data_IF_124508567352
#
_entry.id   IF_124508567352
#
_cell.length_a   1.000
_cell.length_b   1.000
_cell.length_c   1.000
_cell.angle_alpha   90.00
_cell.angle_beta   90.00
_cell.angle_gamma   90.00
#
_symmetry.space_group_name_H-M   'P 1'
#
loop_
_entity.id
_entity.type
_entity.pdbx_description
1 polymer ?
#
# COMPACT_ATOMS: atom_id res chain seq x y z
N UNK A 1 -10.36 33.63 -24.80
CA UNK A 1 -9.57 34.17 -23.50
C UNK A 1 -8.94 32.47 -22.95
N UNK A 2 -10.32 32.04 -22.41
CA UNK A 2 -9.64 30.79 -21.75
C UNK A 2 -8.70 29.56 -22.79
N UNK A 3 -9.62 29.48 -24.12
CA UNK A 3 -9.29 28.65 -24.92
C UNK A 3 -7.85 29.41 -25.52
N UNK A 4 -7.79 30.54 -25.68
CA UNK A 4 -6.65 31.22 -26.18
C UNK A 4 -5.62 31.50 -25.35
N UNK A 5 -5.70 31.05 -24.05
CA UNK A 5 -4.77 31.43 -22.96
C UNK A 5 -3.84 29.74 -22.93
N UNK A 6 -5.40 28.93 -23.22
CA UNK A 6 -4.71 27.33 -23.35
C UNK A 6 -4.17 26.88 -24.90
N UNK A 7 -3.92 27.69 -25.38
CA UNK A 7 -3.16 27.38 -26.78
C UNK A 7 -1.92 28.28 -26.56
N UNK A 8 -1.57 29.04 -26.36
CA UNK A 8 -0.46 29.97 -25.46
C UNK A 8 -0.07 29.43 -24.69
N UNK A 9 -0.33 28.55 -23.55
CA UNK A 9 0.72 27.56 -22.79
C UNK A 9 0.69 28.43 -21.64
N UNK A 10 -0.40 29.57 -21.50
CA UNK A 10 -0.72 30.41 -20.08
C UNK A 10 -1.22 29.74 -19.07
N UNK A 11 -1.22 28.54 -19.10
CA UNK A 11 -1.86 27.93 -17.88
C UNK A 11 -2.04 28.75 -16.80
N UNK A 12 -1.28 29.43 -15.90
CA UNK A 12 -2.24 30.37 -15.14
C UNK A 12 -3.00 30.99 -15.20
N UNK A 13 -2.93 31.78 -16.64
CA UNK A 13 -4.08 32.88 -16.80
C UNK A 13 -5.16 31.98 -17.39
N UNK A 14 -5.28 30.76 -17.78
CA UNK A 14 -6.31 29.73 -18.17
C UNK A 14 -6.88 29.33 -16.89
N UNK A 15 -6.00 29.08 -16.06
CA UNK A 15 -6.41 28.92 -14.78
C UNK A 15 -7.59 29.88 -14.04
N UNK A 16 -7.12 30.78 -13.89
CA UNK A 16 -7.94 31.86 -13.28
C UNK A 16 -9.20 32.16 -14.28
N UNK A 17 -9.39 32.20 -15.34
CA UNK A 17 -10.23 32.35 -16.46
C UNK A 17 -11.45 31.17 -16.27
N UNK A 18 -10.57 30.41 -15.50
CA UNK A 18 -11.72 28.78 -15.53
C UNK A 18 -12.30 28.96 -14.00
N UNK A 19 -11.44 29.41 -12.94
CA UNK A 19 -12.22 29.60 -11.71
C UNK A 19 -12.86 30.53 -11.77
N UNK A 20 -12.83 31.86 -12.30
CA UNK A 20 -13.49 32.85 -11.78
C UNK A 20 -15.05 32.48 -13.17
N UNK A 21 -15.09 31.86 -13.90
CA UNK A 21 -16.08 31.38 -14.59
C UNK A 21 -17.15 30.50 -13.85
N UNK A 22 -16.28 29.45 -13.07
CA UNK A 22 -17.07 28.67 -12.21
C UNK A 22 -17.54 29.34 -11.03
N UNK A 23 -16.59 30.00 -10.26
CA UNK A 23 -17.51 30.66 -9.27
C UNK A 23 -18.75 31.56 -9.84
N UNK A 24 -18.58 32.16 -11.02
CA UNK A 24 -19.91 32.66 -11.49
C UNK A 24 -20.54 31.86 -12.19
N UNK A 25 -20.72 30.57 -12.44
CA UNK A 25 -21.17 30.24 -13.45
C UNK A 25 -21.16 29.01 -13.19
N UNK A 26 -21.56 27.97 -11.65
CA UNK A 26 -20.68 26.33 -11.50
C UNK A 26 -21.59 25.49 -12.40
N UNK A 27 -23.06 25.96 -13.14
CA UNK A 27 -23.42 25.36 -13.86
C UNK A 27 -22.78 24.93 -15.40
N UNK A 28 -21.71 25.81 -15.70
CA UNK A 28 -21.13 25.61 -17.14
C UNK A 28 -20.29 24.65 -17.23
N UNK A 29 -20.21 23.67 -17.79
CA UNK A 29 -19.54 22.26 -17.95
C UNK A 29 -17.71 22.09 -17.56
N UNK A 30 -17.58 23.03 -18.82
CA UNK A 30 -16.46 23.56 -19.33
C UNK A 30 -15.13 23.87 -18.15
N UNK A 31 -15.72 25.11 -17.19
CA UNK A 31 -15.16 25.98 -16.93
C UNK A 31 -15.12 25.18 -15.21
N UNK A 32 -16.08 24.54 -14.76
CA UNK A 32 -16.28 23.47 -13.51
C UNK A 32 -15.46 22.29 -14.12
N UNK A 33 -14.98 21.64 -14.84
CA UNK A 33 -13.86 20.77 -15.74
C UNK A 33 -12.83 21.06 -15.66
N UNK A 34 -12.48 22.02 -15.65
CA UNK A 34 -11.42 22.55 -16.41
C UNK A 34 -11.09 23.10 -13.98
N UNK A 35 -11.39 23.35 -13.74
CA UNK A 35 -11.31 24.07 -12.46
C UNK A 35 -11.44 23.00 -11.74
N UNK A 36 -11.70 21.90 -11.75
CA UNK A 36 -11.73 20.98 -11.09
C UNK A 36 -10.21 19.93 -11.28
N UNK A 37 -10.08 19.53 -12.45
CA UNK A 37 -8.59 19.53 -12.89
C UNK A 37 -7.70 19.79 -12.13
N UNK A 38 -7.84 21.46 -12.42
CA UNK A 38 -6.95 21.87 -11.62
C UNK A 38 -6.51 21.57 -9.77
N UNK A 39 -7.55 21.92 -9.53
CA UNK A 39 -7.89 21.76 -8.23
C UNK A 39 -6.97 20.37 -7.32
N UNK A 40 -7.08 19.18 -8.40
CA UNK A 40 -6.95 18.09 -8.12
C UNK A 40 -5.59 18.04 -8.52
N UNK A 41 -5.31 18.59 -9.51
CA UNK A 41 -3.53 18.59 -9.55
C UNK A 41 -2.79 19.67 -8.19
N UNK A 42 -3.47 20.20 -7.96
CA UNK A 42 -3.13 21.03 -6.77
C UNK A 42 -3.23 20.42 -5.44
N UNK A 43 -3.86 19.20 -5.33
CA UNK A 43 -4.38 18.53 -3.77
C UNK A 43 -5.48 19.03 -3.39
N UNK A 44 -5.73 20.31 -3.81
CA UNK A 44 -6.98 21.08 -2.96
C UNK A 44 -8.36 20.00 -2.99
N UNK A 45 -8.44 18.94 -2.65
CA UNK A 45 -9.33 18.17 -2.80
C UNK A 45 -10.97 18.20 -2.08
N UNK A 46 -10.44 18.63 -0.89
CA UNK A 46 -11.62 19.53 -0.24
C UNK A 46 -12.76 20.95 -1.07
N UNK A 47 -12.04 21.51 -2.10
CA UNK A 47 -12.69 22.66 -2.61
C UNK A 47 -13.11 21.82 -4.47
N UNK A 48 -12.20 20.66 -4.69
CA UNK A 48 -12.93 19.73 -5.48
C UNK A 48 -14.11 19.34 -5.49
N UNK A 49 -14.33 18.99 -4.24
CA UNK A 49 -15.52 17.84 -3.59
C UNK A 49 -16.59 19.02 -3.46
N UNK A 50 -16.45 20.64 -3.11
CA UNK A 50 -17.40 21.48 -2.69
C UNK A 50 -18.10 21.46 -4.64
N UNK A 51 -17.13 22.35 -5.13
CA UNK A 51 -17.52 22.45 -7.13
C UNK A 51 -18.27 21.10 -7.20
N UNK A 52 -17.86 19.73 -6.94
CA UNK A 52 -18.43 18.89 -7.57
C UNK A 52 -20.49 18.82 -7.23
N UNK A 53 -20.45 18.87 -5.75
CA UNK A 53 -21.19 18.98 -4.66
C UNK A 53 -22.34 20.02 -5.34
N UNK A 54 -21.79 21.30 -6.10
CA UNK A 54 -22.42 22.54 -6.30
C UNK A 54 -23.25 22.04 -7.90
N UNK A 55 -22.43 21.43 -8.59
CA UNK A 55 -22.98 20.64 -10.04
C UNK A 55 -23.51 19.57 -9.69
N UNK A 56 -23.55 18.84 -8.90
CA UNK A 56 -24.67 18.21 -8.49
C UNK A 56 -26.14 18.83 -8.22
N UNK A 57 -26.44 19.66 -7.43
CA UNK A 57 -27.07 20.43 -7.14
C UNK A 57 -28.07 21.48 -8.59
N UNK A 58 -27.02 21.59 -8.98
CA UNK A 58 -27.48 22.40 -10.58
C UNK A 58 -27.44 21.23 -11.94
N UNK A 59 -27.77 19.88 -11.28
CA UNK A 59 -27.88 19.09 -12.47
C UNK A 59 -27.25 18.82 -13.49
N UNK A 60 -25.89 19.31 -13.50
CA UNK A 60 -25.14 19.33 -14.57
C UNK A 60 -24.91 17.96 -14.96
N UNK A 61 -24.61 16.98 -13.87
CA UNK A 61 -23.96 15.62 -13.91
C UNK A 61 -25.33 14.80 -13.40
N UNK A 62 -25.10 13.45 -14.36
CA UNK A 62 -25.94 12.53 -13.47
C UNK A 62 -25.42 12.02 -12.18
N UNK A 63 -26.82 12.13 -11.12
CA UNK A 63 -26.56 11.57 -9.70
C UNK A 63 -25.43 10.22 -9.66
N UNK A 64 -25.10 9.27 -9.96
CA UNK A 64 -24.72 8.12 -10.10
C UNK A 64 -23.35 8.68 -10.36
N UNK A 65 -22.76 9.82 -11.30
CA UNK A 65 -21.79 9.72 -12.11
C UNK A 65 -20.80 10.98 -11.11
N UNK A 66 -21.57 11.96 -10.47
CA UNK A 66 -21.58 12.83 -9.14
C UNK A 66 -21.13 11.94 -8.07
N UNK A 67 -21.29 11.21 -7.65
CA UNK A 67 -21.32 10.40 -6.62
C UNK A 67 -20.38 9.26 -6.96
N UNK A 68 -19.65 8.85 -7.89
CA UNK A 68 -19.11 8.16 -8.54
C UNK A 68 -16.92 9.14 -8.56
N UNK A 69 -17.69 10.24 -8.89
CA UNK A 69 -16.41 11.45 -8.93
C UNK A 69 -16.24 11.54 -7.57
N UNK A 70 -16.89 12.09 -6.74
CA UNK A 70 -16.96 12.00 -5.55
C UNK A 70 -16.01 11.45 -4.43
N UNK A 71 -16.79 10.13 -4.90
CA UNK A 71 -15.79 8.81 -4.33
C UNK A 71 -14.44 8.53 -4.76
N UNK A 72 -14.11 8.79 -6.13
CA UNK A 72 -12.27 9.24 -6.75
C UNK A 72 -12.19 10.12 -5.94
N UNK A 73 -12.40 11.46 -5.97
CA UNK A 73 -11.86 12.67 -4.73
C UNK A 73 -11.55 12.38 -3.49
N UNK A 74 -12.89 11.54 -2.31
CA UNK A 74 -12.39 11.34 -1.12
C UNK A 74 -11.51 10.01 -0.80
N UNK A 75 -11.29 9.61 -2.05
CA UNK A 75 -9.79 8.39 -2.32
C UNK A 75 -8.57 9.01 -2.28
N UNK A 76 -8.49 9.86 -3.29
CA UNK A 76 -7.47 10.79 -3.70
C UNK A 76 -6.86 11.65 -2.38
N UNK A 77 -7.84 12.06 -1.81
CA UNK A 77 -7.74 12.52 -0.29
C UNK A 77 -7.66 12.09 0.81
N UNK A 78 -8.27 10.36 1.18
CA UNK A 78 -7.40 9.67 2.24
C UNK A 78 -6.19 9.11 1.41
N UNK A 79 -5.30 9.09 0.86
CA UNK A 79 -3.84 9.04 -0.22
C UNK A 79 -3.10 9.39 0.45
N UNK A 80 -3.51 10.94 0.33
CA UNK A 80 -2.61 12.17 0.67
C UNK A 80 -2.37 12.29 2.38
N UNK A 81 -3.32 11.72 2.92
CA UNK A 81 -4.00 11.59 4.54
C UNK A 81 -3.39 10.64 5.01
N UNK A 82 -3.10 9.46 4.42
CA UNK A 82 -2.92 8.06 4.90
C UNK A 82 -1.70 7.96 5.86
N UNK A 83 -0.25 9.07 5.53
CA UNK A 83 0.64 9.43 6.01
C UNK A 83 0.74 9.87 7.45
N UNK A 84 -0.34 11.28 7.31
CA UNK A 84 -0.20 12.27 8.37
C UNK A 84 -1.12 12.22 9.29
N UNK A 85 -2.17 11.96 9.02
CA UNK A 85 -3.60 11.50 9.90
C UNK A 85 -3.95 10.19 9.18
N UNK A 86 -3.94 9.16 10.09
CA UNK A 86 -4.59 7.81 9.23
C UNK A 86 -6.48 7.39 9.97
N UNK A 87 -6.66 8.43 10.86
CA UNK A 87 -7.98 8.52 11.44
C UNK A 87 -9.33 9.08 10.37
N UNK A 88 -8.42 10.37 9.69
CA UNK A 88 -8.91 11.21 8.60
C UNK A 88 -9.43 10.32 7.30
N UNK A 89 -7.80 9.78 6.98
CA UNK A 89 -7.60 9.01 5.91
C UNK A 89 -8.75 8.06 5.88
N UNK A 90 -9.20 7.40 6.93
CA UNK A 90 -9.96 6.13 7.05
C UNK A 90 -11.18 6.51 7.11
N UNK A 91 -11.66 7.84 7.67
CA UNK A 91 -13.30 8.48 7.26
C UNK A 91 -13.23 8.59 5.93
N UNK A 92 -12.61 9.04 4.80
CA UNK A 92 -12.76 9.85 3.66
C UNK A 92 -12.73 8.03 2.93
N UNK A 93 -12.06 7.30 3.22
CA UNK A 93 -11.91 6.38 2.20
C UNK A 93 -13.23 5.18 2.28
N UNK A 94 -13.61 5.62 3.85
CA UNK A 94 -14.80 4.62 3.96
C UNK A 94 -16.08 5.08 3.27
N UNK A 95 -16.31 6.80 3.76
CA UNK A 95 -17.04 7.85 2.64
C UNK A 95 -17.15 7.18 1.19
N UNK A 96 -16.02 7.16 1.02
CA UNK A 96 -15.64 6.86 -0.38
C UNK A 96 -16.30 5.47 -0.75
N UNK A 97 -16.10 3.77 -0.38
CA UNK A 97 -17.27 3.10 -0.07
C UNK A 97 -18.14 3.07 0.11
N UNK A 98 -18.72 3.88 0.76
CA UNK A 98 -20.18 4.07 0.76
C UNK A 98 -20.81 4.58 -0.75
N UNK A 99 -20.14 5.49 -1.54
CA UNK A 99 -20.82 5.77 -2.09
C UNK A 99 -20.24 4.98 -3.80
N UNK A 100 -19.32 4.48 -4.16
CA UNK A 100 -18.36 3.41 -4.92
C UNK A 100 -18.05 2.40 -4.49
N UNK A 101 -18.52 1.21 -3.89
CA UNK A 101 -18.52 -0.22 -3.06
C UNK A 101 -17.63 -0.80 -4.15
N UNK A 102 -17.57 -0.82 -5.02
CA UNK A 102 -16.70 -1.49 -6.27
C UNK A 102 -15.39 -0.85 -6.25
N UNK A 103 -15.16 0.68 -5.69
CA UNK A 103 -13.86 1.37 -5.48
C UNK A 103 -12.60 0.66 -4.94
N UNK A 104 -12.03 -0.25 -5.62
CA UNK A 104 -10.55 -1.12 -4.82
C UNK A 104 -9.95 -0.39 -4.23
N UNK A 105 -9.40 1.36 -4.67
CA UNK A 105 -8.39 1.30 -4.10
C UNK A 105 -8.95 2.38 -3.05
N UNK A 106 -10.00 2.59 -3.09
CA UNK A 106 -10.84 2.98 -1.45
C UNK A 106 -10.55 2.11 -0.33
N UNK A 107 -10.46 0.77 -0.77
CA UNK A 107 -10.67 -0.24 0.21
C UNK A 107 -9.27 -0.70 0.65
N UNK A 108 -8.24 -0.69 -0.45
CA UNK A 108 -6.98 -0.38 0.24
C UNK A 108 -5.75 0.49 1.13
N UNK A 109 -6.86 1.93 0.70
CA UNK A 109 -6.44 2.75 1.47
C UNK A 109 -7.27 2.78 2.99
N UNK A 110 -8.30 2.22 3.16
CA UNK A 110 -9.12 2.30 4.05
C UNK A 110 -8.20 0.84 5.44
N UNK A 111 -8.24 -0.11 4.19
CA UNK A 111 -7.12 -0.92 5.05
C UNK A 111 -6.04 -0.52 5.60
N UNK A 112 -5.13 -0.12 4.87
CA UNK A 112 -3.91 0.63 5.29
C UNK A 112 -4.24 1.54 6.52
N UNK A 113 -5.32 2.45 6.24
CA UNK A 113 -4.85 3.26 7.68
C UNK A 113 -5.58 2.38 8.85
N UNK A 114 -6.54 1.56 8.93
CA UNK A 114 -7.28 0.54 9.98
C UNK A 114 -5.74 0.06 10.36
N UNK A 115 -4.84 -0.57 9.28
CA UNK A 115 -3.39 -1.52 9.87
C UNK A 115 -2.53 -0.21 10.67
N UNK A 116 -2.76 1.11 10.27
CA UNK A 116 -2.28 1.75 11.28
C UNK A 116 -2.17 2.27 12.61
N UNK A 117 -3.93 1.79 12.59
CA UNK A 117 -4.65 2.22 13.92
C UNK A 117 -4.48 1.05 14.68
N UNK A 118 -3.67 -0.22 14.24
CA UNK A 118 -3.65 -1.69 15.18
C UNK A 118 -4.62 -1.89 14.44
N UNK A 119 -6.11 -2.03 14.19
CA UNK A 119 -7.26 -2.29 13.86
C UNK A 119 -7.43 -3.43 12.86
N UNK A 120 -6.23 -4.63 12.54
CA UNK A 120 -6.07 -5.61 11.91
C UNK A 120 -7.73 -6.52 11.34
N UNK A 121 -8.62 -6.19 12.28
CA UNK A 121 -10.28 -7.27 11.84
C UNK A 121 -10.58 -6.08 11.53
N UNK A 122 -10.55 -4.68 11.28
CA UNK A 122 -11.70 -4.05 10.52
C UNK A 122 -10.88 -4.31 8.93
N UNK A 123 -9.55 -3.83 9.24
CA UNK A 123 -8.87 -3.67 7.93
C UNK A 123 -9.09 -4.92 7.03
N UNK A 124 -8.79 -6.10 7.39
CA UNK A 124 -9.53 -7.58 6.78
C UNK A 124 -10.69 -7.77 6.22
N UNK A 125 -11.76 -7.18 7.05
CA UNK A 125 -13.29 -7.15 7.13
C UNK A 125 -13.59 -6.26 5.69
N UNK A 126 -13.00 -4.96 5.49
CA UNK A 126 -12.90 -4.48 4.76
C UNK A 126 -12.59 -4.40 2.90
N UNK A 127 -11.33 -5.64 3.09
CA UNK A 127 -10.88 -5.91 1.76
C UNK A 127 -11.81 -7.09 1.67
N UNK A 128 -11.86 -7.95 2.52
CA UNK A 128 -13.12 -9.16 2.11
C UNK A 128 -14.47 -8.28 1.51
N UNK A 129 -14.67 -7.60 2.23
CA UNK A 129 -16.10 -7.26 1.47
C UNK A 129 -15.47 -6.60 -0.23
N UNK A 130 -15.02 -5.80 -0.69
CA UNK A 130 -14.31 -5.76 -2.05
C UNK A 130 -14.11 -6.72 -3.13
N UNK A 131 -13.49 -7.96 -2.29
CA UNK A 131 -13.36 -9.20 -2.66
C UNK A 131 -14.05 -10.09 -3.03
N UNK A 132 -15.31 -9.87 -2.38
CA UNK A 132 -16.15 -10.71 -2.56
C UNK A 132 -17.34 -9.73 -3.79
N UNK A 133 -17.25 -8.83 -4.16
CA UNK A 133 -17.35 -7.63 -5.47
C UNK A 133 -16.44 -8.67 -6.72
N UNK A 134 -15.35 -7.91 -6.78
CA UNK A 134 -14.59 -8.57 -8.14
C UNK A 134 -13.50 -8.82 -7.17
N UNK A 135 -12.64 -9.76 -7.29
CA UNK A 135 -11.18 -9.97 -6.58
C UNK A 135 -9.99 -9.43 -7.77
N UNK A 136 -9.11 -8.69 -6.78
CA UNK A 136 -8.15 -7.94 -7.45
C UNK A 136 -6.97 -7.85 -6.78
N UNK A 137 -5.73 -8.19 -7.41
CA UNK A 137 -4.32 -8.22 -7.08
C UNK A 137 -3.89 -7.80 -5.96
N UNK A 138 -4.34 -6.30 -6.03
CA UNK A 138 -3.89 -5.40 -5.06
C UNK A 138 -4.55 -5.98 -3.66
N UNK A 139 -5.96 -6.02 -3.51
CA UNK A 139 -6.59 -6.19 -2.38
C UNK A 139 -5.95 -7.64 -1.76
N UNK A 140 -5.35 -8.34 -2.58
CA UNK A 140 -5.17 -10.05 -1.83
C UNK A 140 -3.67 -9.60 -1.71
N UNK A 141 -2.52 -8.40 -2.21
CA UNK A 141 -1.62 -8.36 -1.58
C UNK A 141 -1.53 -7.37 -0.20
N UNK A 142 -2.70 -6.74 0.03
CA UNK A 142 -2.99 -6.01 1.08
C UNK A 142 -3.15 -6.66 2.54
N UNK A 143 -4.36 -7.73 1.95
CA UNK A 143 -4.56 -8.60 2.69
C UNK A 143 -3.82 -9.63 3.31
N UNK A 144 -3.29 -10.20 2.71
CA UNK A 144 -2.24 -11.12 2.79
C UNK A 144 -0.56 -10.80 3.67
N UNK A 145 -0.52 -9.86 3.33
CA UNK A 145 0.87 -8.75 3.96
C UNK A 145 0.23 -7.94 4.69
N UNK A 146 -1.42 -8.20 5.35
CA UNK A 146 -2.20 -7.37 6.53
C UNK A 146 -0.90 -7.10 7.78
N UNK A 147 -0.40 -8.11 8.01
CA UNK A 147 0.38 -7.85 9.75
C UNK A 147 2.10 -8.10 9.28
N UNK A 148 2.37 -7.34 9.64
CA UNK A 148 3.74 -7.34 9.57
C UNK A 148 4.35 -8.31 10.78
N UNK A 149 5.27 -9.22 10.58
CA UNK A 149 5.68 -10.48 10.80
C UNK A 149 4.83 -11.92 10.63
N UNK A 150 3.70 -11.83 9.72
CA UNK A 150 3.38 -12.90 9.39
C UNK A 150 4.35 -14.43 8.96
N UNK A 151 4.61 -15.10 9.08
CA UNK A 151 4.97 -16.67 8.82
C UNK A 151 4.98 -16.47 7.03
N UNK A 152 5.47 -17.27 6.26
CA UNK A 152 4.92 -18.01 5.29
C UNK A 152 3.54 -18.73 5.01
N UNK A 153 3.87 -19.44 6.47
CA UNK A 153 3.01 -20.15 6.44
C UNK A 153 1.51 -19.48 6.45
N UNK A 154 1.48 -18.76 7.68
CA UNK A 154 0.25 -17.80 8.26
C UNK A 154 -0.08 -16.95 6.99
N UNK A 155 0.74 -16.03 6.25
CA UNK A 155 0.23 -15.73 4.55
C UNK A 155 -0.62 -16.81 3.63
N UNK A 156 0.07 -18.24 3.83
CA UNK A 156 -0.81 -19.00 3.13
C UNK A 156 -2.16 -19.17 3.36
N UNK A 157 -2.41 -19.64 4.85
CA UNK A 157 -3.84 -19.44 5.59
C UNK A 157 -4.10 -18.26 5.14
N UNK A 158 -4.06 -17.24 5.38
CA UNK A 158 -4.59 -16.15 4.65
C UNK A 158 -5.25 -16.14 3.07
N UNK A 159 -4.15 -16.54 2.45
CA UNK A 159 -4.92 -16.92 1.07
C UNK A 159 -6.00 -17.66 0.42
N UNK A 160 -5.64 -18.64 1.43
CA UNK A 160 -6.76 -19.66 1.32
C UNK A 160 -8.09 -19.19 2.17
N UNK A 161 -8.31 -18.85 2.79
CA UNK A 161 -8.97 -17.93 3.22
C UNK A 161 -9.97 -16.97 2.02
N UNK A 162 -9.29 -16.52 1.67
CA UNK A 162 -9.48 -15.52 0.25
C UNK A 162 -9.95 -16.34 -0.69
N UNK A 163 -9.67 -17.37 -1.11
CA UNK A 163 -9.68 -18.64 -2.31
C UNK A 163 -11.07 -19.06 -1.45
N UNK A 164 -11.37 -19.17 -0.33
CA UNK A 164 -12.59 -19.89 -0.05
C UNK A 164 -14.03 -18.98 -0.19
N UNK A 165 -13.68 -17.38 -0.01
CA UNK A 165 -14.69 -16.40 -0.27
C UNK A 165 -14.82 -16.19 -1.47
N UNK A 166 -14.70 -16.93 -2.64
CA UNK A 166 -14.00 -16.27 -4.18
C UNK A 166 -13.47 -17.78 -5.06
N UNK A 167 -14.13 -19.31 -4.51
CA UNK A 167 -13.54 -20.56 -5.57
C UNK A 167 -13.22 -20.14 -6.73
N UNK A 168 -12.73 -21.33 -7.47
CA UNK A 168 -12.60 -21.10 -9.06
C UNK A 168 -12.54 -19.63 -9.07
N UNK A 169 -11.51 -18.63 -8.72
CA UNK A 169 -11.41 -17.30 -9.70
C UNK A 169 -9.92 -16.89 -9.85
N UNK A 170 -9.64 -16.77 -10.76
CA UNK A 170 -7.99 -16.47 -11.14
C UNK A 170 -7.36 -15.84 -10.29
N UNK A 171 -7.44 -14.58 -9.64
CA UNK A 171 -6.91 -14.05 -8.73
C UNK A 171 -6.62 -14.87 -7.52
N UNK A 172 -8.03 -15.52 -7.05
CA UNK A 172 -8.05 -16.26 -5.63
C UNK A 172 -6.81 -17.62 -5.94
N UNK A 173 -6.91 -18.27 -6.92
CA UNK A 173 -6.14 -19.21 -7.11
C UNK A 173 -4.92 -18.41 -7.28
N UNK A 174 -4.05 -17.69 -7.67
CA UNK A 174 -2.72 -17.24 -7.95
C UNK A 174 -2.35 -16.83 -6.68
N UNK A 175 -3.17 -15.85 -6.02
CA UNK A 175 -2.57 -15.61 -4.45
C UNK A 175 -2.04 -16.71 -3.52
N UNK A 176 -3.12 -17.65 -3.83
CA UNK A 176 -2.57 -19.25 -2.88
C UNK A 176 -1.31 -20.01 -3.75
N UNK A 177 -1.40 -19.64 -4.76
CA UNK A 177 -0.48 -20.31 -5.61
C UNK A 177 1.23 -19.32 -4.97
N UNK A 178 0.63 -18.36 -5.43
CA UNK A 178 2.12 -17.11 -4.97
C UNK A 178 2.61 -17.14 -3.30
N UNK A 179 1.54 -17.64 -2.44
CA UNK A 179 1.63 -17.46 -1.03
C UNK A 179 2.15 -18.74 -0.63
N UNK A 180 1.90 -19.76 -1.76
CA UNK A 180 2.09 -22.00 -1.58
C UNK A 180 3.90 -21.89 -1.53
N UNK A 181 4.05 -21.33 -3.08
CA UNK A 181 5.74 -20.77 -3.06
C UNK A 181 7.22 -20.16 -2.14
N UNK A 182 5.76 -19.30 -1.25
CA UNK A 182 6.57 -18.63 -0.22
C UNK A 182 6.62 -19.35 0.99
N UNK A 183 5.80 -20.40 1.30
CA UNK A 183 6.35 -21.28 2.19
C UNK A 183 6.31 -22.38 1.73
N UNK A 184 7.08 -22.51 0.62
CA UNK A 184 7.93 -24.16 -0.32
C UNK A 184 7.05 -24.94 0.10
N UNK A 185 5.86 -25.08 0.21
CA UNK A 185 4.65 -25.88 -0.52
C UNK A 185 4.59 -25.93 -2.21
N UNK A 186 5.92 -26.74 -2.87
CA UNK A 186 5.84 -26.61 -4.34
C UNK A 186 4.91 -27.26 -4.87
N UNK A 187 4.02 -28.27 -4.46
CA UNK A 187 3.26 -29.38 -4.73
C UNK A 187 1.96 -28.62 -4.39
N UNK A 188 1.70 -27.46 -3.54
CA UNK A 188 0.30 -27.22 -3.92
C UNK A 188 0.10 -25.64 -4.59
N UNK A 189 1.44 -25.10 -4.67
CA UNK A 189 1.78 -24.01 -5.90
C UNK A 189 1.59 -24.29 -6.81
N UNK A 190 2.27 -25.42 -7.50
CA UNK A 190 2.15 -25.76 -9.14
C UNK A 190 0.41 -26.07 -9.23
N UNK A 191 0.16 -26.54 -7.79
CA UNK A 191 -1.43 -27.37 -8.78
C UNK A 191 -2.61 -26.23 -8.79
N UNK A 192 -2.53 -25.23 -7.96
CA UNK A 192 -3.02 -24.06 -7.92
C UNK A 192 -2.88 -23.21 -9.08
N UNK A 193 -1.26 -22.97 -9.43
CA UNK A 193 -1.21 -22.14 -11.01
C UNK A 193 -1.44 -22.60 -12.09
N UNK A 194 -1.50 -23.97 -12.00
CA UNK A 194 -1.75 -24.93 -13.59
C UNK A 194 -3.32 -24.34 -13.36
N UNK A 195 -4.07 -24.75 -12.41
CA UNK A 195 -5.41 -24.34 -11.91
C UNK A 195 -5.74 -23.30 -12.65
N UNK A 196 -5.33 -22.04 -12.23
CA UNK A 196 -5.20 -20.51 -12.92
C UNK A 196 -4.91 -20.60 -14.53
N UNK A 197 -4.12 -21.02 -14.62
CA UNK A 197 -3.41 -21.17 -16.22
C UNK A 197 -4.89 -21.68 -17.51
N UNK A 198 -5.47 -22.64 -16.35
CA UNK A 198 -6.74 -23.45 -17.06
C UNK A 198 -8.03 -22.47 -17.01
N UNK A 199 -8.22 -21.36 -16.08
CA UNK A 199 -8.95 -20.40 -16.36
C UNK A 199 -8.32 -19.21 -17.31
N UNK A 200 -7.50 -18.63 -17.26
CA UNK A 200 -6.84 -17.89 -17.80
C UNK A 200 -5.46 -17.42 -18.44
N UNK A 201 -4.89 -18.04 -19.50
CA UNK A 201 -3.37 -18.31 -19.53
C UNK A 201 -2.81 -17.08 -19.71
N UNK A 202 -2.17 -15.94 -18.74
CA UNK A 202 -2.07 -15.01 -18.77
C UNK A 202 -0.25 -14.89 -18.72
N UNK A 203 0.04 -13.84 -18.72
CA UNK A 203 1.72 -13.64 -18.66
C UNK A 203 2.33 -14.28 -16.70
N UNK A 204 1.62 -13.65 -15.96
CA UNK A 204 2.02 -13.84 -14.05
C UNK A 204 2.00 -15.39 -14.00
N UNK A 205 0.92 -15.95 -14.57
CA UNK A 205 0.61 -17.91 -14.11
C UNK A 205 1.82 -18.47 -14.71
N UNK A 206 2.46 -17.90 -15.87
CA UNK A 206 3.63 -18.71 -16.41
C UNK A 206 5.02 -18.45 -16.10
N UNK A 207 4.76 -16.95 -15.64
CA UNK A 207 5.96 -16.88 -14.69
C UNK A 207 5.98 -17.23 -13.34
N UNK A 208 4.87 -17.13 -12.90
CA UNK A 208 4.98 -18.49 -11.10
C UNK A 208 5.03 -19.58 -11.34
N UNK A 209 4.86 -20.09 -12.51
CA UNK A 209 5.06 -21.69 -12.87
C UNK A 209 6.69 -21.76 -13.28
N UNK A 210 7.16 -20.88 -13.51
CA UNK A 210 8.93 -20.43 -13.71
C UNK A 210 9.87 -20.47 -12.24
N UNK A 211 9.01 -19.71 -11.42
CA UNK A 211 9.56 -19.32 -10.69
C UNK A 211 9.50 -21.15 -9.43
N UNK A 212 8.48 -21.82 -9.49
CA UNK A 212 7.91 -22.97 -8.67
C UNK A 212 9.21 -23.61 -9.19
N UNK A 213 9.29 -23.97 -10.35
CA UNK A 213 10.01 -24.70 -10.95
C UNK A 213 11.47 -24.69 -10.77
N UNK A 214 11.99 -23.47 -10.99
CA UNK A 214 13.57 -23.02 -10.31
C UNK A 214 13.64 -23.26 -8.83
N UNK A 215 12.77 -22.78 -7.88
CA UNK A 215 12.60 -22.75 -6.42
C UNK A 215 12.55 -24.83 -6.32
N UNK A 216 12.14 -25.69 -7.21
CA UNK A 216 12.21 -26.97 -6.86
C UNK A 216 12.85 -27.80 -7.55
N UNK A 217 13.54 -27.78 -8.35
CA UNK A 217 13.82 -28.88 -9.04
C UNK A 217 15.27 -28.23 -9.77
N UNK A 218 14.65 -26.73 -10.38
CA UNK A 218 16.10 -26.06 -10.88
C UNK A 218 16.55 -26.35 -12.48
N UNK A 219 15.24 -27.59 -12.89
CA UNK A 219 14.92 -27.53 -14.06
C UNK A 219 15.17 -26.52 -15.35
N UNK A 220 16.77 -26.36 -15.88
CA UNK A 220 16.36 -25.15 -17.20
C UNK A 220 15.62 -25.64 -18.16
N UNK A 221 15.24 -26.98 -18.41
CA UNK A 221 14.49 -27.04 -19.73
C UNK A 221 12.92 -26.80 -19.30
N UNK A 222 12.23 -27.17 -18.30
CA UNK A 222 11.19 -26.60 -17.41
C UNK A 222 10.84 -25.02 -17.45
N UNK A 223 11.93 -24.69 -16.88
CA UNK A 223 11.73 -22.86 -16.36
C UNK A 223 11.74 -22.39 -17.92
N UNK A 224 12.95 -22.52 -19.03
CA UNK A 224 12.60 -22.27 -20.35
C UNK A 224 11.35 -22.31 -20.99
N UNK A 225 10.48 -24.07 -21.00
CA UNK A 225 9.18 -23.83 -21.31
C UNK A 225 8.00 -22.58 -20.61
N UNK A 226 8.24 -22.35 -19.69
CA UNK A 226 7.08 -21.90 -18.78
C UNK A 226 7.32 -20.26 -19.31
N UNK A 227 8.31 -19.92 -19.36
CA UNK A 227 8.92 -18.43 -20.27
C UNK A 227 8.77 -18.24 -21.71
N UNK A 228 9.12 -19.23 -22.09
CA UNK A 228 8.51 -19.43 -23.46
C UNK A 228 6.79 -19.08 -23.49
N UNK A 229 6.42 -19.72 -22.84
CA UNK A 229 4.74 -19.55 -23.05
C UNK A 229 4.31 -18.15 -22.38
N UNK A 230 4.99 -17.93 -21.31
CA UNK A 230 4.69 -16.05 -20.62
C UNK A 230 4.83 -15.55 -21.59
N UNK A 231 5.95 -15.18 -22.69
CA UNK A 231 5.89 -14.22 -23.64
C UNK A 231 4.79 -14.51 -24.79
N UNK A 232 4.47 -15.28 -25.26
CA UNK A 232 3.02 -15.77 -25.90
C UNK A 232 1.82 -14.95 -25.47
N UNK A 233 1.69 -15.16 -24.04
CA UNK A 233 0.68 -15.09 -23.43
C UNK A 233 0.23 -14.07 -23.48
N UNK A 234 -1.03 -13.04 -23.50
CA UNK A 234 -1.73 -11.98 -23.38
C UNK A 234 -1.30 -11.57 -21.72
N UNK A 235 -0.89 -9.81 -21.44
CA UNK A 235 -0.41 -9.35 -20.34
C UNK A 235 -1.89 -9.40 -19.12
N UNK A 236 -0.84 -9.14 -18.32
CA UNK A 236 -2.07 -9.14 -17.08
C UNK A 236 -2.39 -7.69 -17.43
N UNK A 237 -3.93 -7.68 -16.39
CA UNK A 237 -4.73 -6.19 -16.16
C UNK A 237 -3.87 -5.44 -15.43
N UNK A 238 -3.80 -4.10 -16.04
CA UNK A 238 -3.16 -2.88 -15.05
C UNK A 238 -4.02 -1.59 -15.11
N UNK A 239 -3.61 -0.69 -14.57
CA UNK A 239 -4.23 0.50 -14.59
C UNK A 239 -4.02 1.27 -15.78
N UNK A 240 -5.14 1.32 -16.36
CA UNK A 240 -5.02 2.05 -17.96
C UNK A 240 -5.67 3.31 -17.71
N UNK A 241 -5.28 4.45 -18.21
CA UNK A 241 -5.68 5.76 -18.60
C UNK A 241 -5.07 6.20 -20.22
N UNK A 242 -5.94 6.88 -20.83
CA UNK A 242 -5.54 7.38 -21.96
C UNK A 242 -4.33 7.27 -22.69
N UNK A 243 -4.49 6.04 -22.69
CA UNK A 243 -2.76 4.74 -23.52
C UNK A 243 -1.88 5.07 -22.32
N UNK A 244 -1.51 5.12 -21.38
CA UNK A 244 -0.80 5.31 -20.34
C UNK A 244 -1.26 4.36 -19.28
N UNK A 245 -0.56 3.36 -19.41
CA UNK A 245 0.18 2.04 -18.43
C UNK A 245 0.66 2.78 -17.02
N UNK A 246 -0.30 2.23 -15.53
CA UNK A 246 0.52 2.21 -14.50
C UNK A 246 0.42 1.04 -13.56
N UNK A 247 1.21 0.81 -12.83
CA UNK A 247 1.13 0.06 -11.88
C UNK A 247 0.36 0.55 -10.61
N UNK A 248 -0.08 1.62 -10.73
CA UNK A 248 -0.35 1.98 -9.05
C UNK A 248 -1.72 2.88 -9.47
N UNK A 249 -3.10 3.13 -9.25
CA UNK A 249 -3.94 3.86 -9.21
C UNK A 249 -3.35 5.19 -9.05
N UNK A 250 -4.11 6.00 -9.94
CA UNK A 250 -4.10 7.48 -9.61
C UNK A 250 -5.44 8.27 -10.09
N UNK A 251 -5.77 9.27 -8.92
CA UNK A 251 -7.18 10.17 -9.13
C UNK A 251 -7.25 10.37 -10.64
N UNK A 252 -6.24 11.16 -11.20
CA UNK A 252 -6.37 12.10 -12.56
C UNK A 252 -5.25 11.25 -13.61
N UNK A 253 -5.79 11.40 -14.70
CA UNK A 253 -4.81 11.17 -16.03
C UNK A 253 -3.65 11.39 -15.86
N UNK A 254 -2.64 11.61 -15.77
CA UNK A 254 -1.33 12.63 -16.16
C UNK A 254 -1.49 13.02 -17.34
N UNK A 255 -2.18 12.38 -18.41
CA UNK A 255 -2.36 12.72 -19.93
C UNK A 255 -3.33 13.87 -20.27
N UNK A 256 -4.61 13.44 -19.75
CA UNK A 256 -5.62 14.59 -19.97
C UNK A 256 -5.93 15.27 -18.59
N UNK A 257 -5.53 14.94 -17.70
CA UNK A 257 -5.85 15.62 -16.49
C UNK A 257 -7.68 14.76 -16.01
N UNK A 258 -7.97 14.01 -16.70
CA UNK A 258 -9.49 13.21 -16.73
C UNK A 258 -9.59 12.71 -15.03
N UNK A 259 -10.37 12.94 -14.18
CA UNK A 259 -10.36 12.33 -13.18
C UNK A 259 -11.23 11.12 -13.73
N UNK A 260 -11.52 9.68 -12.57
CA UNK A 260 -11.73 8.17 -12.74
C UNK A 260 -11.17 7.82 -14.38
N UNK A 261 -10.26 8.11 -14.74
CA UNK A 261 -9.87 7.98 -16.18
C UNK A 261 -8.84 6.20 -16.08
N UNK A 262 -8.48 5.66 -15.10
CA UNK A 262 -8.06 4.76 -14.94
C UNK A 262 -9.33 3.84 -14.59
N UNK A 263 -8.71 2.63 -15.55
CA UNK A 263 -9.50 1.74 -15.51
C UNK A 263 -8.56 0.21 -15.22
N UNK A 264 -8.97 -0.66 -14.23
CA UNK A 264 -7.99 -2.04 -14.49
C UNK A 264 -8.27 -2.85 -15.49
N UNK A 265 -7.81 -3.12 -16.89
CA UNK A 265 -8.22 -3.58 -18.00
C UNK A 265 -6.51 -4.01 -18.65
N UNK A 266 -6.57 -5.07 -19.44
CA UNK A 266 -5.65 -6.08 -20.14
C UNK A 266 -4.53 -4.50 -21.11
N UNK A 267 -3.70 -3.93 -21.08
CA UNK A 267 -3.48 -3.28 -21.97
C UNK A 267 -3.02 -3.51 -23.70
N UNK A 268 -3.60 -2.80 -24.47
CA UNK A 268 -3.91 -2.81 -25.60
C UNK A 268 -2.88 -3.25 -26.93
N UNK A 269 -1.65 -2.88 -26.11
CA UNK A 269 -0.28 -2.69 -27.20
C UNK A 269 0.72 -4.23 -26.57
N UNK A 270 -0.08 -5.18 -27.64
CA UNK A 270 0.82 -6.26 -28.20
C UNK A 270 -0.13 -7.56 -28.73
N UNK A 271 0.51 -7.99 -29.88
CA UNK A 271 -0.34 -9.31 -30.91
C UNK A 271 -0.08 -10.24 -29.88
N UNK A 272 -0.95 -10.81 -29.17
CA UNK A 272 -1.26 -12.50 -28.52
C UNK A 272 -0.96 -13.01 -29.84
N UNK A 273 0.27 -13.88 -29.22
CA UNK A 273 0.78 -14.84 -30.50
C UNK A 273 -0.22 -16.25 -30.30
N UNK A 274 -0.40 -17.58 -31.07
CA UNK A 274 -1.30 -18.48 -30.55
C UNK A 274 -0.33 -19.00 -29.58
N UNK A 275 -1.44 -18.95 -28.53
CA UNK A 275 -1.13 -19.63 -27.13
C UNK A 275 -2.05 -21.42 -27.78
N UNK A 276 -0.98 -22.37 -27.28
CA UNK A 276 -1.85 -23.70 -27.22
C UNK A 276 -2.37 -23.51 -25.87
N UNK A 277 -4.30 -23.45 -26.49
CA UNK A 277 -4.92 -23.51 -25.67
C UNK A 277 -5.18 -24.71 -25.21
N UNK A 278 -5.22 -24.28 -23.42
CA UNK A 278 -5.63 -25.41 -22.35
C UNK A 278 -5.45 -27.02 -22.38
N UNK A 279 -5.31 -27.42 -23.46
CA UNK A 279 -4.66 -29.21 -23.66
C UNK A 279 -3.08 -29.22 -23.33
N UNK A 280 -3.33 -30.32 -22.41
CA UNK A 280 -2.04 -30.22 -21.96
C UNK A 280 -0.75 -30.63 -23.00
N UNK A 281 -0.39 -29.93 -22.81
CA UNK A 281 0.44 -29.68 -24.44
C UNK A 281 1.12 -30.99 -24.37
N UNK A 282 1.59 -31.67 -25.80
CA UNK A 282 2.59 -32.64 -26.30
C UNK A 282 4.18 -32.75 -25.58
N UNK A 283 4.51 -31.08 -24.93
CA UNK A 283 5.64 -30.98 -24.55
C UNK A 283 5.10 -31.18 -22.82
N UNK A 284 3.71 -31.14 -22.27
CA UNK A 284 3.62 -31.11 -20.61
C UNK A 284 3.79 -33.14 -20.52
N UNK A 285 2.77 -33.92 -21.03
CA UNK A 285 3.42 -35.01 -21.56
C UNK A 285 4.56 -35.39 -21.63
N UNK A 286 5.37 -35.24 -22.38
CA UNK A 286 7.15 -35.37 -22.47
C UNK A 286 7.12 -34.96 -21.05
N UNK A 287 7.36 -33.86 -20.35
CA UNK A 287 7.85 -33.29 -19.29
C UNK A 287 7.42 -33.92 -18.40
N UNK A 288 6.26 -34.30 -18.35
CA UNK A 288 5.80 -35.21 -17.12
C UNK A 288 5.63 -36.66 -16.99
N UNK A 289 6.52 -37.29 -18.53
CA UNK A 289 7.31 -38.14 -18.58
C UNK A 289 9.02 -38.75 -17.91
N UNK A 290 9.66 -37.55 -18.10
CA UNK A 290 10.74 -37.13 -17.92
C UNK A 290 10.48 -37.79 -15.90
N UNK A 291 11.87 -38.56 -16.02
CA UNK A 291 11.76 -38.54 -14.46
C UNK A 291 12.39 -37.40 -13.29
N UNK A 292 12.00 -37.76 -11.90
CA UNK A 292 13.10 -36.19 -11.67
C UNK A 292 13.99 -36.39 -11.44
N UNK A 293 15.12 -35.61 -12.34
CA UNK A 293 16.40 -35.37 -12.21
C UNK A 293 16.86 -35.11 -10.40
N UNK A 294 16.77 -36.32 -10.11
CA UNK A 294 17.55 -35.75 -8.61
C UNK A 294 18.83 -35.45 -9.19
N UNK A 295 19.07 -34.47 -7.83
CA UNK A 295 20.43 -33.99 -7.54
C UNK A 295 21.61 -34.97 -7.36
N UNK A 296 21.82 -35.47 -8.62
CA UNK A 296 23.48 -36.26 -8.39
C UNK A 296 24.49 -35.82 -8.13
N UNK A 297 24.67 -35.63 -6.74
CA UNK A 297 26.21 -35.14 -6.25
C UNK A 297 27.04 -35.38 -7.25
N UNK A 298 27.62 -34.66 -8.11
CA UNK A 298 28.25 -35.18 -9.54
C UNK A 298 30.00 -35.98 -8.79
N UNK A 299 29.97 -37.66 -8.46
CA UNK A 299 30.83 -37.58 -8.35
C UNK A 299 32.11 -36.85 -8.22
N UNK A 300 32.64 -36.05 -7.35
CA UNK A 300 33.76 -35.53 -7.49
C UNK A 300 34.99 -35.91 -8.00
N UNK A 301 35.06 -35.43 -9.51
CA UNK A 301 36.18 -35.70 -10.59
C UNK A 301 37.75 -35.57 -9.19
N UNK A 302 38.66 -36.65 -9.92
CA UNK A 302 39.62 -36.25 -9.20
C UNK A 302 40.61 -35.11 -9.38
N UNK A 303 40.77 -34.12 -8.87
CA UNK A 303 41.77 -32.85 -9.06
C UNK A 303 43.05 -32.86 -9.28
N UNK A 304 43.57 -32.75 -10.55
CA UNK A 304 45.00 -32.74 -11.13
C UNK A 304 45.97 -32.14 -9.82
N UNK A 305 46.70 -33.23 -9.44
CA UNK A 305 48.04 -32.96 -8.87
C UNK A 305 49.09 -32.09 -8.99
N UNK A 306 49.19 -30.50 -8.70
CA UNK A 306 49.62 -30.08 -9.14
C UNK A 306 51.01 -30.28 -8.53
N UNK A 307 52.18 -30.67 -9.02
CA UNK A 307 53.51 -30.84 -8.62
C UNK A 307 54.13 -29.63 -7.82
N UNK A 308 54.21 -29.72 -6.25
CA UNK A 308 54.78 -28.81 -5.90
C UNK A 308 56.50 -28.72 -6.09
N UNK A 309 56.70 -27.21 -6.79
CA UNK A 309 58.77 -27.35 -6.98
C UNK A 309 58.85 -26.10 -5.88
N UNK A 310 59.91 -26.41 -5.15
CA UNK A 310 59.84 -25.58 -4.04
C UNK A 310 60.71 -24.41 -3.89
N UNK A 311 60.33 -23.04 -3.94
CA UNK A 311 61.49 -21.88 -4.75
C UNK A 311 62.79 -22.18 -3.37
N UNK A 312 63.74 -21.34 -4.21
CA UNK A 312 65.04 -21.42 -3.66
C UNK A 312 65.08 -20.28 -2.88
N UNK A 313 66.27 -20.18 -2.01
CA UNK A 313 66.04 -19.24 -0.53
C UNK A 313 67.35 -18.58 -1.30
N UNK A 314 67.15 -17.17 -1.63
CA UNK A 314 68.72 -16.54 -1.79
C UNK A 314 68.52 -15.66 -0.69
N UNK A 315 69.37 -15.32 0.22
CA UNK A 315 69.73 -14.22 1.53
C UNK A 315 70.63 -12.96 0.56
N UNK A 316 70.46 -12.22 1.05
CA UNK A 316 71.81 -10.80 0.50
C UNK A 316 71.74 -10.83 2.02
N UNK A 317 73.22 -10.07 1.85
CA UNK A 317 73.63 -10.04 3.14
C UNK A 317 73.71 -8.88 3.67
N UNK A 318 74.25 -8.48 4.85
CA UNK A 318 73.81 -7.35 5.76
C UNK A 318 74.36 -6.18 5.14
N UNK A 319 74.09 -4.90 5.37
CA UNK A 319 74.80 -3.89 6.13
C UNK A 319 73.96 -2.54 7.05
N UNK A 320 75.21 -2.82 8.28
CA UNK A 320 75.00 -2.13 9.72
C UNK A 320 74.90 -0.59 9.01
N UNK A 321 73.38 -0.14 10.18
CA UNK A 321 73.72 1.68 10.12
C UNK A 321 73.33 1.50 12.04
N UNK A 322 74.02 1.77 12.82
CA UNK A 322 74.38 1.97 14.19
C UNK A 322 73.14 3.16 14.35
N UNK A 323 71.75 2.77 15.56
CA UNK A 323 71.42 3.83 16.21
C UNK A 323 70.67 3.63 17.50
N UNK A 324 70.68 3.91 18.36
CA UNK A 324 70.09 3.36 20.08
C UNK A 324 69.29 4.96 19.98
N UNK A 325 68.95 4.26 21.17
CA UNK A 325 66.96 4.82 21.39
C UNK A 325 66.30 5.66 22.09
N UNK A 326 65.20 5.57 22.19
CA UNK A 326 63.78 6.08 23.12
C UNK A 326 63.18 5.64 23.29
N UNK A 327 62.60 5.37 24.56
CA UNK A 327 61.74 4.39 25.18
C UNK A 327 60.33 5.54 25.33
N UNK A 328 59.12 4.99 25.44
CA UNK A 328 58.26 4.93 26.42
C UNK A 328 57.25 3.83 26.55
N UNK A 329 57.22 3.36 27.59
CA UNK A 329 56.41 2.39 27.93
C UNK A 329 54.52 2.55 28.33
N UNK A 330 54.15 1.27 28.00
CA UNK A 330 53.11 1.07 28.92
C UNK A 330 52.73 -0.29 28.77
N UNK A 331 52.78 -0.86 29.93
CA UNK A 331 52.76 -2.45 30.08
C UNK A 331 51.41 -2.69 30.66
N UNK A 332 50.44 -4.32 30.25
CA UNK A 332 49.43 -4.22 30.48
C UNK A 332 49.19 -4.73 32.10
N UNK A 333 47.31 -4.77 32.08
CA UNK A 333 46.99 -5.47 33.49
C UNK A 333 45.72 -6.08 32.83
N UNK A 334 45.84 -7.28 33.12
CA UNK A 334 44.73 -8.52 33.07
C UNK A 334 44.47 -9.23 35.00
N UNK A 335 43.53 -10.21 34.93
CA UNK A 335 42.32 -9.81 35.27
C UNK A 335 41.71 -10.04 36.58
N UNK A 336 40.40 -10.59 37.24
CA UNK A 336 40.26 -11.34 37.77
C UNK A 336 38.98 -12.07 38.13
N UNK A 337 38.90 -13.71 38.03
CA UNK A 337 37.76 -14.35 37.76
C UNK A 337 36.76 -14.84 38.92
N UNK A 338 36.01 -15.22 39.37
CA UNK A 338 35.24 -16.35 39.71
C UNK A 338 34.41 -15.74 41.10
N UNK A 339 33.31 -16.43 41.69
CA UNK A 339 32.60 -17.25 42.27
C UNK A 339 30.58 -16.53 42.35
N UNK A 340 30.46 -17.57 42.35
CA UNK A 340 29.68 -18.37 43.25
C UNK A 340 28.14 -17.88 43.29
N UNK A 341 27.05 -18.67 43.07
CA UNK A 341 25.13 -18.45 43.21
C UNK A 341 25.32 -19.42 44.98
N UNK A 342 24.45 -18.60 45.20
CA UNK A 342 22.85 -19.46 45.44
C UNK A 342 21.75 -19.17 46.03
N UNK A 343 20.27 -18.98 45.36
CA UNK A 343 19.00 -20.04 45.96
C UNK A 343 18.08 -19.13 46.48
N UNK A 344 16.60 -19.37 46.18
CA UNK A 344 15.45 -18.53 46.73
C UNK A 344 15.05 -19.09 47.80
N UNK A 345 14.10 -18.67 48.49
CA UNK A 345 12.60 -19.36 48.73
C UNK A 345 11.26 -18.15 48.62
N UNK A 346 10.14 -18.78 49.01
CA UNK A 346 9.19 -18.82 48.26
C UNK A 346 7.54 -18.44 49.04
N UNK A 347 6.89 -17.61 47.92
CA UNK A 347 5.31 -18.09 48.80
C UNK A 347 4.95 -17.19 49.77
N UNK A 348 3.45 -16.16 49.62
CA UNK A 348 2.16 -16.65 50.00
C UNK A 348 1.32 -15.48 49.26
N UNK A 349 0.45 -15.88 48.12
CA UNK A 349 -0.88 -15.98 48.57
C UNK A 349 -1.76 -15.44 48.85
N UNK A 350 -3.27 -14.63 48.43
CA UNK A 350 -4.39 -14.74 48.83
C UNK A 350 -5.04 -14.10 47.85
N UNK A 351 -6.63 -14.39 48.31
CA UNK A 351 -7.33 -14.06 46.47
C UNK A 351 -8.79 -13.57 47.42
N UNK A 352 -9.48 -13.25 46.64
CA UNK A 352 -11.05 -12.56 47.15
C UNK A 352 -10.85 -11.27 46.38
N UNK A 353 -12.25 -10.59 45.72
CA UNK A 353 -13.62 -10.62 45.27
C UNK A 353 -14.40 -9.70 45.59
N UNK A 354 -15.25 -8.85 44.54
CA UNK A 354 -15.98 -8.22 44.77
C UNK A 354 -17.35 -8.31 45.28
N UNK A 355 -18.03 -7.40 46.02
CA UNK A 355 -18.85 -6.88 45.24
C UNK A 355 -19.19 -5.17 45.37
N UNK A 356 -19.80 -4.38 44.62
CA UNK A 356 -20.81 -3.48 44.46
C UNK A 356 -20.82 -2.11 44.71
N UNK A 357 -20.62 -1.08 44.23
CA UNK A 357 -21.07 0.35 44.10
C UNK A 357 -21.64 1.45 45.02
N UNK A 358 -20.93 2.45 44.99
CA UNK A 358 -21.56 4.11 45.49
C UNK A 358 -20.67 5.00 44.70
N UNK A 359 -20.93 5.53 44.23
CA UNK A 359 -20.32 6.88 43.12
C UNK A 359 -21.07 8.24 43.50
N UNK A 360 -21.08 9.35 43.20
CA UNK A 360 -19.57 9.89 44.12
C UNK A 360 -19.92 11.20 45.42
N UNK A 361 -19.38 11.47 45.72
CA UNK A 361 -19.31 12.94 46.46
C UNK A 361 -17.98 13.59 45.97
N UNK A 362 -18.52 14.94 45.88
CA UNK A 362 -17.96 16.60 45.58
C UNK A 362 -16.14 16.72 46.65
N UNK A 363 -15.67 17.17 45.77
CA UNK A 363 -14.37 17.58 46.72
C UNK A 363 -13.97 19.07 45.74
N UNK A 364 -13.99 20.16 46.42
CA UNK A 364 -13.73 21.08 45.66
C UNK A 364 -11.97 21.48 45.83
N UNK A 365 -11.59 22.28 45.63
CA UNK A 365 -10.04 22.77 46.13
C UNK A 365 -9.91 24.09 45.37
N UNK A 366 -10.40 25.50 46.57
CA UNK A 366 -8.76 26.12 46.85
C UNK A 366 -9.44 27.31 45.86
N UNK A 367 -9.98 28.51 46.99
CA UNK A 367 -10.45 29.84 46.89
C UNK A 367 -8.55 30.46 46.63
N UNK A 368 -8.23 31.64 45.61
CA UNK A 368 -7.42 32.73 45.89
C UNK A 368 -7.67 33.78 45.04
N UNK A 369 -8.15 35.19 45.56
CA UNK A 369 -8.58 36.33 45.01
C UNK A 369 -7.48 36.85 45.25
N UNK A 370 -7.61 37.91 43.78
CA UNK A 370 -6.41 39.38 44.11
C UNK A 370 -7.06 39.94 45.02
N UNK A 371 -6.27 41.33 45.64
CA UNK A 371 -6.32 42.30 46.21
C UNK A 371 -7.09 43.24 46.05
N UNK A 372 -8.38 44.23 46.20
CA UNK A 372 -8.82 45.19 46.62
C UNK A 372 -7.73 46.71 46.34
N UNK A 373 -8.21 47.22 45.98
CA UNK A 373 -7.27 49.08 45.85
C UNK A 373 -8.41 50.27 46.07
N UNK A 374 -8.64 50.69 46.70
CA UNK A 374 -9.93 51.41 46.74
C UNK A 374 -10.15 52.91 45.98
N UNK A 375 -11.17 53.81 45.47
CA UNK A 375 -12.06 54.39 45.10
C UNK A 375 -11.04 55.99 44.76
N UNK A 376 -11.72 56.45 44.19
CA UNK A 376 -12.71 57.81 43.78
C UNK A 376 -13.71 58.05 43.04
N UNK A 377 -14.90 58.26 43.62
CA UNK A 377 -16.01 58.83 43.15
C UNK A 377 -15.63 60.29 42.54
N UNK A 378 -15.53 60.97 41.34
CA UNK A 378 -16.43 62.39 40.89
C UNK A 378 -18.01 62.50 40.42
N UNK A 379 -18.97 63.20 40.68
CA UNK A 379 -20.66 63.10 40.87
C UNK A 379 -20.68 64.34 39.29
N UNK A 380 -20.75 64.01 38.51
CA UNK A 380 -21.28 64.90 37.14
C UNK A 380 -22.33 63.90 36.47
N UNK A 381 -23.26 63.98 36.30
CA UNK A 381 -24.52 64.13 35.78
C UNK A 381 -24.51 63.22 34.64
N UNK A 382 -25.06 61.70 35.27
CA UNK A 382 -26.70 62.01 35.18
C UNK A 382 -27.05 62.10 33.56
N UNK A 383 -27.42 60.50 33.39
CA UNK A 383 -28.29 60.03 32.07
C UNK A 383 -30.09 60.25 32.94
N UNK A 384 -30.67 60.43 32.05
CA UNK A 384 -31.82 59.91 32.29
C UNK A 384 -32.60 59.41 30.59
N UNK A 385 -33.06 58.53 30.47
CA UNK A 385 -34.37 58.02 29.55
C UNK A 385 -34.83 58.19 28.35
N UNK A 386 -35.01 57.31 27.88
CA UNK A 386 -35.75 56.89 26.49
C UNK A 386 -37.10 57.22 26.57
N UNK A 387 -37.57 58.48 25.27
CA UNK A 387 -39.06 58.41 24.43
C UNK A 387 -38.66 58.47 23.10
N UNK A 388 -39.75 57.76 22.48
CA UNK A 388 -40.96 57.91 21.52
C UNK A 388 -40.22 58.10 20.18
N UNK A 389 -40.89 56.80 19.07
CA UNK A 389 -41.60 56.82 18.26
C UNK A 389 -41.82 57.96 17.25
N UNK A 390 -41.34 58.33 15.96
CA UNK A 390 -41.79 58.82 14.64
C UNK A 390 -42.00 57.94 13.88
N UNK A 391 -42.86 57.84 12.80
CA UNK A 391 -43.07 57.15 11.29
C UNK A 391 -42.97 58.27 10.75
N UNK A 392 -42.41 59.10 9.96
CA UNK A 392 -43.26 59.99 8.74
C UNK A 392 -43.21 59.24 7.36
N UNK A 393 -44.22 59.50 7.16
CA UNK A 393 -45.10 59.22 5.66
C UNK A 393 -43.85 58.46 4.71
#
# INVERSE_FOLDING_TARGET
LYVEANRLGAHEAARQYAETAAEAAPYLPWAAKATLEHRCRAGHWDDAIRLLDQQKIAHVLERHEAERLKAVLLTAKAEDQLEAEPAAARDSALKALKLAKDLVPAAIIAAKAYMREDNLRKASSTLEQVWKLDPHPEIARAYVRARSGDSAVDRLKKAEKLEALKPNNYESLLVVSEAALDAQDFKKARTKAEAAARIASRERVYLLLADIEEAETGDQGRIRHWMGQALKAPRDAAWVADGHVSERWMPISPVTGRLDAFEWKTPFDQLAGPIEEGSVSEGEKALASLPPVARTEAPAQPEPQFETTKPKIVQPEARVIDAEPQAKAIEPEAPPAKATKPEKPAVIASREEAPAAQEPAVVEPFFGRPPDDPGVKDPALAAPEAKTRLKLF
#
